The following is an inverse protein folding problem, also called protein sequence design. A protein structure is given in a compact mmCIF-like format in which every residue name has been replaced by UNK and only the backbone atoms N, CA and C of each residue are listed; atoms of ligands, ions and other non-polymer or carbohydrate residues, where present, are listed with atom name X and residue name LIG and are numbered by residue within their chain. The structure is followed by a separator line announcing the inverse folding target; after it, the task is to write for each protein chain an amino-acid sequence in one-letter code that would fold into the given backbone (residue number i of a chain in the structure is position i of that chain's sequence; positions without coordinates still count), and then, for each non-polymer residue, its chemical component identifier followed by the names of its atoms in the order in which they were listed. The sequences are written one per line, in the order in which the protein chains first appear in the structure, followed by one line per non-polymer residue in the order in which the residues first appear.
data_IF_806637889937
#
_entry.id   IF_806637889937
#
_cell.length_a   1.000
_cell.length_b   1.000
_cell.length_c   1.000
_cell.angle_alpha   90.00
_cell.angle_beta   90.00
_cell.angle_gamma   90.00
#
_symmetry.space_group_name_H-M   'P 1'
#
loop_
_entity.id
_entity.type
_entity.pdbx_description
1 polymer ?
#
# COMPACT_ATOMS: atom_id res chain seq x y z
N UNK A 1 14.44 -58.84 -6.52
CA UNK A 1 14.18 -57.35 -7.03
C UNK A 1 13.04 -56.70 -6.37
N UNK A 2 13.58 -55.49 -5.53
CA UNK A 2 13.04 -54.38 -4.29
C UNK A 2 11.85 -54.12 -4.52
N UNK A 3 11.01 -53.73 -3.69
CA UNK A 3 10.20 -52.64 -3.11
C UNK A 3 8.85 -52.79 -3.08
N UNK A 4 8.45 -53.20 -1.55
CA UNK A 4 7.98 -51.98 -1.01
C UNK A 4 7.65 -50.86 -1.00
N UNK A 5 6.43 -51.21 -0.29
CA UNK A 5 5.32 -50.45 0.82
C UNK A 5 4.37 -49.18 0.40
N UNK A 6 2.87 -49.50 0.68
CA UNK A 6 2.39 -48.51 1.33
C UNK A 6 1.93 -47.28 1.03
N UNK A 7 0.70 -47.04 0.61
CA UNK A 7 -0.29 -46.04 0.32
C UNK A 7 -0.80 -45.50 1.48
N UNK A 8 -0.12 -44.63 2.23
CA UNK A 8 -0.87 -43.96 3.29
C UNK A 8 -0.48 -42.56 2.67
N UNK A 9 -1.48 -41.80 3.33
CA UNK A 9 -1.39 -39.96 3.52
C UNK A 9 -2.21 -39.04 2.98
N UNK A 10 -3.36 -39.34 2.66
CA UNK A 10 -3.88 -38.00 2.30
C UNK A 10 -2.91 -36.30 2.81
N UNK A 11 -3.05 -35.69 2.55
CA UNK A 11 -2.65 -34.21 3.06
C UNK A 11 -3.23 -33.53 2.25
N UNK A 12 -4.13 -33.05 2.76
CA UNK A 12 -5.06 -31.66 2.41
C UNK A 12 -4.17 -30.07 3.33
N UNK A 13 -3.45 -29.45 2.41
CA UNK A 13 -3.67 -28.30 3.49
C UNK A 13 -3.81 -27.61 2.48
N UNK A 14 -4.86 -27.02 2.27
CA UNK A 14 -5.74 -26.03 1.10
C UNK A 14 -4.93 -24.79 2.36
N UNK A 15 -4.14 -23.90 1.56
CA UNK A 15 -3.55 -22.68 2.18
C UNK A 15 -4.68 -22.07 2.63
N UNK A 16 -5.60 -21.56 3.53
CA UNK A 16 -6.83 -20.67 3.66
C UNK A 16 -6.20 -19.49 4.26
N UNK A 17 -5.24 -18.65 3.83
CA UNK A 17 -4.42 -17.64 4.07
C UNK A 17 -5.35 -16.69 4.46
N UNK A 18 -5.77 -16.55 5.82
CA UNK A 18 -7.04 -15.52 6.52
C UNK A 18 -5.91 -13.96 6.14
N UNK A 19 -5.83 -13.29 5.05
CA UNK A 19 -5.23 -12.15 5.09
C UNK A 19 -6.54 -11.03 6.11
N UNK A 20 -6.79 -11.03 6.71
CA UNK A 20 -7.13 -9.68 7.81
C UNK A 20 -6.43 -8.23 7.57
N UNK A 21 -6.23 -7.97 6.18
CA UNK A 21 -5.83 -6.59 5.84
C UNK A 21 -6.74 -6.33 5.06
N UNK A 22 -7.18 -4.75 6.03
CA UNK A 22 -8.07 -4.10 5.07
C UNK A 22 -7.32 -3.42 4.02
N UNK A 23 -8.51 -3.86 2.55
CA UNK A 23 -8.17 -3.49 1.34
C UNK A 23 -9.36 -2.58 1.12
N UNK A 24 -8.38 -1.30 0.22
CA UNK A 24 -9.53 -0.11 -0.14
C UNK A 24 -10.89 -0.71 -1.25
N UNK A 25 -11.88 -0.55 -1.10
CA UNK A 25 -13.09 -0.62 -1.75
C UNK A 25 -13.03 -0.71 -3.07
N UNK A 26 -13.07 -1.48 -3.92
CA UNK A 26 -13.51 -1.10 -5.80
C UNK A 26 -14.15 -1.71 -6.37
N UNK A 27 -14.86 -0.92 -7.44
CA UNK A 27 -15.34 -1.84 -8.38
C UNK A 27 -14.59 -1.92 -9.28
N UNK A 28 -14.67 -3.29 -10.15
CA UNK A 28 -14.10 -3.66 -11.47
C UNK A 28 -14.75 -3.12 -12.53
N UNK A 29 -14.50 -2.14 -13.18
CA UNK A 29 -15.01 -1.26 -14.55
C UNK A 29 -15.02 -2.53 -15.35
N UNK A 30 -14.04 -3.08 -15.65
CA UNK A 30 -13.56 -3.87 -17.00
C UNK A 30 -12.43 -4.80 -16.51
N UNK A 31 -12.51 -6.42 -17.04
CA UNK A 31 -11.41 -6.98 -17.40
C UNK A 31 -10.92 -7.17 -18.40
N UNK A 32 -9.77 -7.25 -18.65
CA UNK A 32 -8.63 -7.17 -19.90
C UNK A 32 -8.14 -8.77 -19.97
N UNK A 33 -8.83 -9.93 -20.80
CA UNK A 33 -8.61 -11.10 -20.63
C UNK A 33 -8.36 -11.72 -19.26
N UNK A 34 -7.53 -12.98 -18.94
CA UNK A 34 -7.88 -13.15 -17.08
C UNK A 34 -6.73 -12.62 -15.95
N UNK A 35 -6.17 -11.88 -16.84
CA UNK A 35 -5.13 -10.94 -15.54
C UNK A 35 -4.68 -9.85 -15.51
N UNK A 36 -6.02 -9.35 -16.23
CA UNK A 36 -6.20 -7.64 -16.20
C UNK A 36 -7.48 -7.27 -15.38
N UNK A 37 -7.28 -6.14 -14.53
CA UNK A 37 -8.26 -5.39 -14.19
C UNK A 37 -8.62 -3.71 -14.34
N UNK A 38 -9.28 -3.33 -14.25
CA UNK A 38 -9.59 -2.18 -14.39
C UNK A 38 -10.64 -1.89 -13.03
N UNK A 39 -10.06 -0.66 -12.02
CA UNK A 39 -10.06 -1.07 -10.71
C UNK A 39 -11.10 0.58 -10.64
N UNK A 40 -11.87 0.92 -10.59
CA UNK A 40 -12.49 2.49 -10.04
C UNK A 40 -12.73 2.55 -8.41
N UNK A 41 -11.81 3.45 -7.71
CA UNK A 41 -11.59 3.59 -6.31
C UNK A 41 -12.87 4.65 -6.23
N UNK A 42 -13.58 4.60 -4.67
CA UNK A 42 -13.97 5.78 -4.63
C UNK A 42 -13.25 6.92 -3.98
N UNK A 43 -13.53 8.30 -3.74
CA UNK A 43 -13.11 9.06 -2.93
C UNK A 43 -12.07 8.73 -1.34
N UNK A 44 -11.03 8.98 -1.30
CA UNK A 44 -10.33 8.45 -0.42
C UNK A 44 -9.55 9.63 0.19
N UNK A 45 -8.43 9.52 1.44
CA UNK A 45 -8.42 10.56 2.44
C UNK A 45 -6.38 9.89 1.72
N UNK A 46 -5.58 11.02 1.31
CA UNK A 46 -4.31 10.84 1.21
C UNK A 46 -3.52 11.80 2.26
N UNK A 47 -2.26 10.97 2.87
CA UNK A 47 -1.31 11.81 3.25
C UNK A 47 -0.40 12.25 1.92
N UNK A 48 -0.15 13.25 1.48
CA UNK A 48 0.80 14.09 0.07
C UNK A 48 1.98 14.86 0.78
N UNK A 49 3.19 14.81 0.02
CA UNK A 49 3.89 15.58 0.00
C UNK A 49 4.72 15.61 -1.51
N UNK A 50 5.13 16.93 -1.82
CA UNK A 50 6.07 17.32 -3.17
C UNK A 50 7.17 17.39 -2.51
N UNK A 51 7.91 16.82 -3.55
CA UNK A 51 9.80 16.47 -3.35
C UNK A 51 10.27 17.32 -5.05
N UNK A 52 11.45 17.51 -4.30
CA UNK A 52 11.82 18.02 -6.19
C UNK A 52 13.44 16.93 -6.03
N UNK A 53 14.18 16.76 -7.21
CA UNK A 53 15.03 16.18 -7.63
C UNK A 53 14.65 15.09 -8.57
N UNK A 54 15.66 13.97 -8.69
CA UNK A 54 15.47 12.85 -9.95
C UNK A 54 14.23 12.07 -9.13
N UNK A 55 13.49 11.52 -10.01
CA UNK A 55 12.11 10.55 -9.84
C UNK A 55 12.71 9.70 -8.87
N UNK A 56 13.97 9.06 -8.45
CA UNK A 56 14.28 7.82 -7.83
C UNK A 56 14.99 8.83 -6.49
N UNK A 57 15.43 9.70 -6.05
CA UNK A 57 15.54 10.61 -4.75
C UNK A 57 14.29 10.68 -4.06
N UNK A 58 13.71 11.66 -5.38
CA UNK A 58 12.42 12.34 -4.66
C UNK A 58 11.54 10.80 -3.89
N UNK A 59 11.43 10.15 -4.61
CA UNK A 59 10.49 8.79 -4.52
C UNK A 59 10.82 8.28 -3.04
N UNK A 60 11.90 7.94 -2.74
CA UNK A 60 12.82 7.60 -1.21
C UNK A 60 12.26 9.14 -0.45
N UNK A 61 12.77 9.99 -0.65
CA UNK A 61 12.42 11.16 0.20
C UNK A 61 11.23 11.29 0.63
N UNK A 62 9.74 11.34 -0.53
CA UNK A 62 8.85 11.20 0.03
C UNK A 62 7.90 10.01 0.42
N UNK A 63 8.09 9.25 -0.03
CA UNK A 63 8.15 7.83 1.00
C UNK A 63 8.59 8.10 2.93
N UNK A 64 9.52 8.68 3.20
CA UNK A 64 10.20 8.60 4.21
C UNK A 64 9.59 9.67 5.25
N UNK A 65 9.19 10.55 4.40
CA UNK A 65 8.28 12.01 5.13
C UNK A 65 6.77 11.08 5.64
N UNK A 66 6.27 10.51 4.26
CA UNK A 66 4.75 9.60 4.94
C UNK A 66 5.31 8.67 5.83
N UNK A 67 5.96 7.89 5.55
CA UNK A 67 6.03 7.21 6.36
C UNK A 67 6.61 7.75 7.98
N UNK A 68 7.06 8.32 8.21
CA UNK A 68 7.34 8.96 9.29
C UNK A 68 6.17 9.47 9.98
N UNK A 69 5.35 9.94 9.15
CA UNK A 69 3.63 10.45 9.26
C UNK A 69 2.84 9.30 10.27
N UNK A 70 3.01 8.56 9.71
CA UNK A 70 2.50 7.23 9.70
C UNK A 70 2.77 6.40 10.72
N UNK A 71 3.50 6.28 11.39
CA UNK A 71 4.64 5.69 11.92
C UNK A 71 5.00 6.61 13.39
N UNK A 72 4.07 7.15 13.58
CA UNK A 72 3.93 8.14 14.92
C UNK A 72 4.88 9.47 14.95
N UNK A 73 5.45 9.90 13.66
CA UNK A 73 6.33 11.57 13.29
C UNK A 73 4.61 12.62 13.11
N UNK A 74 3.69 12.64 14.19
CA UNK A 74 2.65 13.12 13.93
C UNK A 74 2.59 13.73 15.47
N UNK A 75 1.65 15.14 15.70
CA UNK A 75 1.56 15.71 16.72
C UNK A 75 0.89 14.47 17.78
N UNK A 76 0.11 13.08 17.80
CA UNK A 76 -0.35 12.59 19.11
C UNK A 76 0.57 11.17 19.10
N UNK A 77 1.60 11.46 18.48
CA UNK A 77 2.51 10.28 18.71
C UNK A 77 1.98 8.70 18.36
N UNK A 78 0.80 8.85 17.27
CA UNK A 78 0.09 7.63 17.33
C UNK A 78 0.42 6.87 15.94
N UNK A 79 0.22 5.80 15.91
CA UNK A 79 0.90 4.71 14.31
C UNK A 79 -0.69 4.66 14.08
N UNK A 80 -0.62 5.39 12.55
CA UNK A 80 -1.94 4.62 11.79
C UNK A 80 -1.70 3.55 11.43
N UNK A 81 -2.63 2.56 11.14
CA UNK A 81 -2.93 1.16 10.87
C UNK A 81 -3.42 0.92 9.35
N UNK A 82 -1.80 0.88 8.88
CA UNK A 82 -1.85 0.53 7.49
C UNK A 82 -2.46 -0.44 6.40
N UNK A 83 -3.05 -0.34 5.61
CA UNK A 83 -3.71 -1.52 4.67
C UNK A 83 -2.92 -1.90 3.81
N UNK A 84 -2.45 -3.19 3.58
CA UNK A 84 -1.47 -3.91 2.64
C UNK A 84 -1.84 -4.11 1.07
N UNK A 85 -0.90 -4.21 0.58
CA UNK A 85 0.39 -5.07 0.93
C UNK A 85 1.03 -3.92 0.03
N UNK A 86 1.91 -2.85 0.85
CA UNK A 86 3.40 -2.33 0.22
C UNK A 86 4.14 -3.91 -0.16
N UNK A 87 4.21 -3.79 -1.43
CA UNK A 87 5.42 -4.89 -2.11
C UNK A 87 6.68 -4.91 -1.80
N UNK A 88 6.65 -6.09 -0.93
CA UNK A 88 8.25 -6.06 -0.24
C UNK A 88 9.02 -6.67 -1.22
N UNK A 89 9.49 -6.13 -2.83
CA UNK A 89 10.45 -7.14 -3.31
C UNK A 89 11.90 -5.34 -3.37
N UNK A 90 12.76 -5.89 -3.69
CA UNK A 90 13.72 -5.21 -3.91
C UNK A 90 14.21 -4.27 -5.00
N UNK A 91 12.89 -4.03 -5.43
CA UNK A 91 12.60 -2.68 -6.46
C UNK A 91 11.05 -2.57 -5.82
N UNK A 92 10.54 -1.41 -5.33
CA UNK A 92 8.93 -0.93 -4.94
C UNK A 92 9.03 -0.82 -6.63
N UNK A 93 8.09 -1.85 -6.72
CA UNK A 93 7.08 -1.60 -7.43
C UNK A 93 5.68 -1.29 -6.58
N UNK A 94 5.39 0.17 -6.90
CA UNK A 94 3.92 0.91 -5.89
C UNK A 94 2.40 -0.09 -6.15
N UNK A 95 2.50 -0.92 -5.48
CA UNK A 95 1.14 -1.36 -5.54
C UNK A 95 0.14 -0.51 -4.15
N UNK A 96 -1.04 -0.34 -4.67
CA UNK A 96 -1.82 -0.13 -3.74
C UNK A 96 -2.07 1.42 -3.14
N UNK A 97 -1.54 1.36 -1.99
CA UNK A 97 -1.25 2.83 -0.84
C UNK A 97 -0.44 3.69 -1.57
N UNK A 98 0.40 3.35 -2.51
CA UNK A 98 1.17 5.21 -3.25
C UNK A 98 1.16 5.19 -4.34
N UNK A 99 1.00 6.24 -4.77
CA UNK A 99 0.25 7.03 -5.83
C UNK A 99 1.98 8.16 -6.19
N UNK A 100 1.87 7.89 -7.63
CA UNK A 100 3.41 9.16 -7.88
C UNK A 100 2.86 9.94 -8.92
N UNK A 101 3.74 11.05 -9.07
CA UNK A 101 2.73 11.97 -10.73
C UNK A 101 4.05 13.29 -10.45
N UNK A 102 4.30 13.88 -11.24
CA UNK A 102 5.01 14.74 -11.11
C UNK A 102 4.04 15.95 -11.84
N UNK A 103 4.36 17.16 -10.78
CA UNK A 103 3.85 18.63 -10.85
C UNK A 103 3.94 19.23 -11.85
N UNK A 104 3.29 20.44 -12.09
CA UNK A 104 3.58 21.60 -12.69
C UNK A 104 4.95 22.17 -12.44
N UNK A 105 5.20 22.53 -11.59
CA UNK A 105 6.28 23.09 -10.75
C UNK A 105 7.47 22.26 -10.98
N UNK A 106 7.58 21.07 -11.93
CA UNK A 106 8.60 20.10 -11.82
C UNK A 106 8.81 19.15 -10.64
N UNK A 107 7.89 19.38 -9.34
CA UNK A 107 8.07 18.35 -8.50
C UNK A 107 7.48 17.14 -8.57
N UNK A 108 7.87 16.13 -7.92
CA UNK A 108 7.21 14.92 -7.83
C UNK A 108 6.28 14.83 -6.31
N UNK A 109 5.27 14.33 -6.71
CA UNK A 109 3.96 14.45 -5.72
C UNK A 109 3.96 12.46 -5.11
N UNK A 110 4.08 12.22 -3.86
CA UNK A 110 4.03 11.34 -3.90
C UNK A 110 2.95 11.25 -1.99
N UNK A 111 1.80 10.02 -2.81
CA UNK A 111 0.82 9.80 -1.76
C UNK A 111 0.80 8.53 -0.99
N UNK A 112 -0.27 8.24 -0.15
CA UNK A 112 -0.21 7.47 0.90
C UNK A 112 -2.04 7.74 0.92
N UNK A 113 -2.50 6.30 0.67
CA UNK A 113 -4.03 6.94 1.06
C UNK A 113 -4.57 6.03 2.50
N UNK A 114 -5.17 6.85 2.66
CA UNK A 114 -5.58 6.61 4.59
C UNK A 114 -6.49 5.19 4.74
N UNK A 115 -6.33 4.15 5.82
CA UNK A 115 -7.92 3.44 5.43
C UNK A 115 -8.82 4.18 5.82
N UNK A 116 -9.58 3.50 5.70
CA UNK A 116 -11.61 3.64 5.18
C UNK A 116 -12.07 4.59 6.77
N UNK A 117 -11.53 3.81 7.62
CA UNK A 117 -11.69 3.83 9.21
C UNK A 117 -11.60 5.16 9.57
N UNK A 118 -10.33 6.49 9.11
CA UNK A 118 -10.20 7.74 9.11
C UNK A 118 -11.05 8.91 8.56
N UNK A 119 -11.55 9.87 8.73
CA UNK A 119 -11.55 11.20 8.40
C UNK A 119 -10.53 12.05 8.94
N UNK A 120 -10.52 13.52 7.82
CA UNK A 120 -9.69 14.61 8.27
C UNK A 120 -9.90 15.07 9.50
N UNK A 121 -10.80 14.64 10.51
CA UNK A 121 -11.28 14.89 11.74
C UNK A 121 -10.53 14.27 13.03
N UNK A 122 -10.38 12.81 12.32
CA UNK A 122 -9.63 11.87 13.03
C UNK A 122 -7.91 11.18 12.78
N UNK A 123 -7.67 12.15 11.82
CA UNK A 123 -5.93 12.07 11.37
C UNK A 123 -5.64 12.77 12.09
N UNK A 124 -4.67 12.37 12.61
CA UNK A 124 -3.48 13.10 13.40
C UNK A 124 -2.78 14.42 12.65
N UNK A 125 -2.46 15.48 13.25
CA UNK A 125 -1.77 16.58 12.52
C UNK A 125 -0.43 15.86 12.08
N UNK A 126 0.05 16.78 11.59
CA UNK A 126 1.58 16.56 10.85
C UNK A 126 2.00 17.84 11.82
N UNK A 127 3.36 17.30 12.62
CA UNK A 127 4.71 18.23 13.52
C UNK A 127 4.86 19.13 12.26
N UNK A 128 4.55 20.11 12.69
CA UNK A 128 5.05 21.49 11.85
C UNK A 128 6.78 21.91 12.20
N UNK A 129 7.20 21.87 11.48
CA UNK A 129 8.42 22.32 11.95
C UNK A 129 8.72 23.82 11.87
#
# INVERSE_FOLDING_TARGET
MVAIISGLLSAGCSVFGVRNEQTPAYTVERTIGPDVEIRRYGPRLAAETAVSGSETAARSQGFQRLASYIFGGNTTKSSIDMTAPVAQTKTIDMTAPVAQSRTTDGRWRIRFFMPENYTLETLPSVVRD
#
